data_IF_755977588286
#
_entry.id   IF_755977588286
#
_cell.length_a   1.000
_cell.length_b   1.000
_cell.length_c   1.000
_cell.angle_alpha   90.00
_cell.angle_beta   90.00
_cell.angle_gamma   90.00
#
_symmetry.space_group_name_H-M   'P 1'
#
loop_
_entity.id
_entity.type
_entity.pdbx_description
1 polymer ?
#
# COMPACT_ATOMS: atom_id res chain seq x y z
N UNK A 1 13.52 -22.58 34.64
CA UNK A 1 13.60 -22.72 32.67
C UNK A 1 14.07 -23.92 31.99
N UNK A 2 15.85 -24.09 32.20
CA UNK A 2 16.26 -25.52 31.84
C UNK A 2 15.93 -26.85 32.24
N UNK A 3 16.18 -27.08 33.30
CA UNK A 3 15.53 -28.35 34.12
C UNK A 3 14.21 -28.80 33.87
N UNK A 4 13.04 -27.57 33.82
CA UNK A 4 11.49 -28.79 33.01
C UNK A 4 11.59 -28.80 31.66
N UNK A 5 12.80 -27.77 30.78
CA UNK A 5 12.84 -27.45 29.40
C UNK A 5 13.59 -29.19 29.22
N UNK A 6 14.41 -29.74 29.64
CA UNK A 6 15.49 -30.85 29.52
C UNK A 6 14.28 -32.30 29.72
N UNK A 7 13.60 -32.18 30.57
CA UNK A 7 12.36 -33.24 30.97
C UNK A 7 11.23 -33.27 30.01
N UNK A 8 11.05 -31.79 29.62
CA UNK A 8 10.31 -31.80 28.27
C UNK A 8 10.59 -32.33 26.98
N UNK A 9 11.80 -31.83 26.74
CA UNK A 9 12.42 -32.55 25.56
C UNK A 9 13.20 -34.35 25.77
N UNK A 10 13.53 -34.70 26.65
CA UNK A 10 13.59 -36.16 26.50
C UNK A 10 12.59 -36.68 26.46
N UNK A 11 11.21 -36.36 27.23
CA UNK A 11 10.05 -36.38 26.77
C UNK A 11 9.07 -36.42 24.83
N UNK A 12 9.45 -35.46 24.60
CA UNK A 12 9.31 -35.36 23.10
C UNK A 12 10.08 -36.12 22.41
N UNK A 13 11.48 -36.92 22.57
CA UNK A 13 12.68 -37.84 22.17
C UNK A 13 11.55 -39.10 21.90
N UNK A 14 11.18 -39.24 22.90
CA UNK A 14 10.10 -40.80 23.10
C UNK A 14 8.81 -40.86 22.60
N UNK A 15 8.12 -39.63 22.50
CA UNK A 15 6.36 -39.37 22.29
C UNK A 15 6.70 -39.06 20.67
N UNK A 16 7.69 -37.79 20.53
CA UNK A 16 6.56 -37.60 19.28
C UNK A 16 7.24 -38.10 17.66
N UNK A 17 6.49 -38.75 17.11
CA UNK A 17 7.58 -39.21 15.54
C UNK A 17 7.94 -38.22 14.97
N UNK A 18 8.77 -38.92 14.29
CA UNK A 18 10.01 -37.97 13.55
C UNK A 18 9.30 -37.97 11.96
N UNK A 19 8.39 -36.92 11.61
CA UNK A 19 7.82 -36.27 10.57
C UNK A 19 8.89 -36.20 9.47
N UNK A 20 9.98 -35.68 9.77
CA UNK A 20 10.62 -35.02 8.90
C UNK A 20 11.82 -36.37 8.41
N UNK A 21 11.53 -37.51 8.90
CA UNK A 21 12.26 -39.09 8.05
C UNK A 21 11.38 -39.75 8.03
N UNK A 22 10.18 -40.05 8.63
CA UNK A 22 9.29 -41.15 8.14
C UNK A 22 8.58 -40.74 7.49
N UNK A 23 7.59 -39.57 7.48
CA UNK A 23 6.74 -38.79 6.56
C UNK A 23 5.40 -39.43 6.97
N UNK A 24 4.03 -38.52 7.32
CA UNK A 24 2.69 -39.04 7.62
C UNK A 24 2.44 -40.20 6.03
N UNK A 25 1.93 -41.04 6.25
CA UNK A 25 1.06 -41.85 5.34
C UNK A 25 0.21 -40.44 4.05
N UNK A 26 0.05 -40.68 3.22
CA UNK A 26 -0.85 -39.72 2.57
C UNK A 26 -1.91 -41.05 1.57
N UNK A 27 -3.01 -40.45 1.45
CA UNK A 27 -4.02 -41.48 0.50
C UNK A 27 -3.55 -41.14 -1.24
N UNK A 28 -2.47 -40.23 -1.56
CA UNK A 28 -2.21 -39.59 -2.84
C UNK A 28 -0.90 -40.37 -3.84
N UNK A 29 -1.16 -41.14 -5.01
CA UNK A 29 -0.47 -41.67 -5.42
C UNK A 29 0.98 -40.73 -6.43
N UNK A 30 1.59 -41.27 -6.54
CA UNK A 30 2.90 -40.27 -7.50
C UNK A 30 2.17 -40.57 -9.13
N UNK A 31 2.31 -39.32 -9.77
CA UNK A 31 2.00 -39.28 -10.97
C UNK A 31 2.77 -40.08 -12.19
N UNK A 32 4.23 -40.28 -11.62
CA UNK A 32 5.84 -41.00 -12.40
C UNK A 32 5.82 -42.28 -12.02
N UNK A 33 5.35 -43.19 -10.70
CA UNK A 33 5.86 -44.56 -10.52
C UNK A 33 4.73 -45.11 -9.95
N UNK A 34 3.79 -44.59 -9.61
CA UNK A 34 2.17 -45.17 -9.16
C UNK A 34 2.42 -45.34 -7.60
N UNK A 35 3.53 -45.10 -6.84
CA UNK A 35 3.98 -45.69 -5.57
C UNK A 35 2.98 -44.21 -4.76
N UNK A 36 2.48 -44.94 -3.25
CA UNK A 36 1.92 -43.71 -2.50
C UNK A 36 3.19 -42.92 -2.13
N UNK A 37 2.54 -41.67 -1.88
CA UNK A 37 3.60 -40.51 -1.53
C UNK A 37 2.94 -39.93 0.16
N UNK A 38 4.23 -39.35 0.57
CA UNK A 38 4.20 -39.60 2.07
C UNK A 38 4.43 -37.81 2.38
N UNK A 39 3.62 -37.42 3.56
CA UNK A 39 4.42 -35.74 3.88
C UNK A 39 5.61 -35.90 4.74
N UNK A 40 5.93 -34.84 3.80
CA UNK A 40 7.12 -34.48 4.63
C UNK A 40 7.42 -32.94 5.28
N UNK A 41 8.38 -32.53 5.88
CA UNK A 41 8.38 -31.27 6.58
C UNK A 41 9.47 -30.37 5.82
N UNK A 42 9.29 -29.49 5.16
CA UNK A 42 10.33 -28.89 4.37
C UNK A 42 10.63 -27.47 5.39
N UNK A 43 11.21 -26.59 4.76
CA UNK A 43 11.30 -25.34 4.62
C UNK A 43 9.93 -24.40 4.94
N UNK A 44 9.52 -24.86 3.08
CA UNK A 44 8.46 -23.87 3.20
C UNK A 44 7.26 -24.68 3.34
N UNK A 45 6.66 -25.01 4.65
CA UNK A 45 5.66 -25.92 5.04
C UNK A 45 5.73 -28.12 4.54
N UNK A 46 4.87 -28.56 4.90
CA UNK A 46 4.42 -29.62 4.76
C UNK A 46 4.34 -30.06 3.06
N UNK A 47 4.86 -31.09 2.81
CA UNK A 47 4.35 -31.13 0.74
C UNK A 47 4.45 -32.70 0.99
N UNK A 48 4.28 -33.48 0.08
CA UNK A 48 4.20 -34.68 -0.65
C UNK A 48 5.23 -35.18 -1.05
N UNK A 49 6.04 -35.97 -0.81
CA UNK A 49 7.26 -36.97 -1.65
C UNK A 49 6.49 -38.03 -1.95
N UNK A 50 7.38 -38.66 -2.67
CA UNK A 50 7.27 -40.26 -3.71
C UNK A 50 8.08 -41.20 -2.10
N UNK A 51 7.52 -42.30 -1.79
CA UNK A 51 8.12 -43.12 -1.03
C UNK A 51 8.85 -43.56 -1.49
N UNK A 52 8.73 -43.98 -2.74
CA UNK A 52 9.95 -44.66 -3.41
C UNK A 52 11.21 -43.57 -3.55
N UNK A 53 11.90 -42.77 -2.81
CA UNK A 53 12.80 -41.69 -2.89
C UNK A 53 14.14 -43.05 -2.30
N UNK A 54 15.01 -42.98 -2.77
CA UNK A 54 15.80 -42.01 -3.94
C UNK A 54 15.62 -42.07 -5.43
N UNK A 55 14.97 -42.96 -5.41
CA UNK A 55 14.49 -44.05 -7.40
C UNK A 55 13.56 -42.79 -7.92
N UNK A 56 12.72 -42.02 -7.07
CA UNK A 56 11.72 -41.36 -7.47
C UNK A 56 11.32 -39.99 -7.15
N UNK A 57 12.27 -39.04 -7.47
CA UNK A 57 12.24 -37.14 -6.94
C UNK A 57 11.24 -36.47 -7.28
N UNK A 58 10.14 -37.17 -7.40
CA UNK A 58 8.41 -36.36 -7.18
C UNK A 58 7.99 -35.73 -6.25
N UNK A 59 7.75 -34.34 -6.18
CA UNK A 59 7.19 -33.90 -4.74
C UNK A 59 6.29 -32.71 -5.55
N UNK A 60 4.89 -32.53 -4.89
CA UNK A 60 3.79 -31.88 -4.97
C UNK A 60 3.75 -31.08 -3.59
N UNK A 61 3.04 -29.89 -3.81
CA UNK A 61 2.76 -28.96 -2.51
C UNK A 61 1.29 -29.42 -2.26
N UNK A 62 1.10 -29.60 -1.09
CA UNK A 62 -0.29 -30.04 0.02
C UNK A 62 -1.34 -28.81 -0.68
N UNK A 63 -2.40 -28.87 -1.41
CA UNK A 63 -2.74 -27.63 -0.94
C UNK A 63 -4.14 -28.04 0.13
N UNK A 64 -3.33 -26.46 0.87
CA UNK A 64 -4.06 -26.52 2.31
C UNK A 64 -5.06 -25.71 1.61
N UNK A 65 -6.39 -25.97 1.19
CA UNK A 65 -7.64 -25.80 0.79
C UNK A 65 -8.34 -25.04 1.80
N UNK A 66 -7.65 -23.91 2.20
CA UNK A 66 -9.10 -22.88 2.86
C UNK A 66 -8.58 -21.55 2.03
N UNK A 67 -8.84 -21.40 0.29
CA UNK A 67 -9.23 -20.26 -0.24
C UNK A 67 -11.02 -20.28 0.42
N UNK A 68 -10.71 -19.00 1.60
CA UNK A 68 -12.26 -18.26 1.65
C UNK A 68 -12.94 -17.89 0.54
N UNK A 69 -14.05 -18.89 0.29
CA UNK A 69 -14.70 -18.60 -0.88
C UNK A 69 -15.43 -16.86 -0.01
N UNK A 70 -16.18 -16.22 -1.33
CA UNK A 70 -16.42 -15.39 -1.00
C UNK A 70 -15.93 -13.94 -1.02
N UNK A 71 -14.90 -13.87 -1.95
CA UNK A 71 -14.59 -12.34 -2.39
C UNK A 71 -14.94 -12.65 -3.77
N UNK A 72 -15.65 -11.49 -4.36
CA UNK A 72 -16.12 -10.83 -5.89
C UNK A 72 -15.20 -10.99 -6.67
N UNK A 73 -14.88 -11.63 -7.66
CA UNK A 73 -14.19 -12.19 -8.16
C UNK A 73 -14.41 -10.98 -9.64
N UNK A 74 -13.62 -9.78 -9.20
CA UNK A 74 -13.42 -8.54 -10.12
C UNK A 74 -12.95 -8.56 -11.70
N UNK A 75 -13.65 -8.70 -12.38
CA UNK A 75 -13.88 -8.58 -13.88
C UNK A 75 -12.58 -7.83 -14.54
N UNK A 76 -11.94 -8.29 -15.09
CA UNK A 76 -10.49 -7.18 -16.01
C UNK A 76 -11.18 -6.55 -16.55
N UNK A 77 -11.27 -4.91 -16.47
CA UNK A 77 -11.13 -4.49 -17.44
C UNK A 77 -11.24 -4.24 -19.19
N UNK A 78 -9.67 -4.81 -19.07
CA UNK A 78 -9.61 -5.03 -20.51
C UNK A 78 -10.22 -6.49 -21.15
N UNK A 79 -10.41 -7.28 -20.57
CA UNK A 79 -10.49 -8.57 -21.13
C UNK A 79 -12.12 -8.98 -20.68
N UNK A 80 -12.73 -8.71 -19.25
CA UNK A 80 -13.90 -8.56 -18.92
C UNK A 80 -13.82 -9.87 -18.11
N UNK A 81 -12.50 -11.46 -18.66
CA UNK A 81 -12.72 -12.36 -17.55
C UNK A 81 -12.41 -12.00 -15.97
N UNK A 82 -12.75 -12.86 -15.38
CA UNK A 82 -12.32 -12.85 -13.87
C UNK A 82 -10.87 -12.87 -13.66
N UNK A 83 -10.69 -12.00 -12.67
CA UNK A 83 -9.00 -11.79 -12.20
C UNK A 83 -8.61 -12.68 -11.23
N UNK A 84 -7.73 -13.58 -11.29
CA UNK A 84 -6.89 -14.88 -10.18
C UNK A 84 -5.92 -14.33 -8.95
N UNK A 85 -6.10 -14.66 -7.67
CA UNK A 85 -4.58 -13.97 -7.14
C UNK A 85 -3.30 -15.06 -7.40
N UNK A 86 -2.58 -14.74 -8.04
CA UNK A 86 -0.95 -15.39 -7.95
C UNK A 86 -0.62 -14.57 -7.24
N UNK A 87 0.81 -15.60 -6.68
CA UNK A 87 2.15 -14.93 -5.92
C UNK A 87 3.32 -14.68 -6.39
N UNK A 88 4.15 -13.73 -6.04
CA UNK A 88 5.56 -13.38 -7.08
C UNK A 88 6.23 -12.88 -6.07
N UNK A 89 7.51 -12.52 -6.38
CA UNK A 89 8.57 -11.57 -5.64
C UNK A 89 8.09 -10.41 -4.77
N UNK A 90 7.18 -10.16 -5.53
CA UNK A 90 6.75 -8.85 -4.78
C UNK A 90 5.43 -8.70 -4.04
N UNK A 91 4.82 -9.99 -3.56
CA UNK A 91 3.52 -9.93 -2.82
C UNK A 91 2.60 -10.92 -3.70
N UNK A 92 1.33 -10.87 -2.95
CA UNK A 92 0.03 -11.67 -3.93
C UNK A 92 -0.10 -10.53 -5.11
N UNK A 93 -0.79 -10.55 -6.41
CA UNK A 93 -1.30 -10.05 -6.75
C UNK A 93 -2.09 -10.20 -7.63
N UNK A 94 -3.20 -9.85 -8.22
CA UNK A 94 -4.86 -10.37 -9.25
C UNK A 94 -4.42 -9.99 -10.28
N UNK A 95 -4.38 -11.29 -11.47
CA UNK A 95 -4.24 -11.13 -12.79
C UNK A 95 -5.03 -11.59 -13.68
N UNK A 96 -5.45 -11.24 -14.96
CA UNK A 96 -6.34 -11.49 -15.95
C UNK A 96 -6.44 -13.08 -16.32
N UNK A 97 -6.97 -13.48 -15.92
CA UNK A 97 -7.07 -15.46 -16.22
C UNK A 97 -6.67 -15.57 -17.52
N UNK A 98 -7.09 -15.06 -18.74
CA UNK A 98 -6.92 -15.07 -20.08
C UNK A 98 -5.57 -14.85 -20.59
N UNK A 99 -4.19 -14.99 -19.77
CA UNK A 99 -2.74 -14.47 -19.78
C UNK A 99 -2.73 -15.73 -20.72
N UNK A 100 -1.80 -15.77 -21.24
CA UNK A 100 -0.55 -15.34 -22.32
C UNK A 100 -1.68 -13.41 -23.02
N UNK A 101 -2.97 -13.89 -23.44
CA UNK A 101 -3.68 -12.49 -24.90
C UNK A 101 -3.65 -11.89 -23.23
N UNK A 102 -4.15 -11.17 -22.27
CA UNK A 102 -4.03 -10.41 -21.54
C UNK A 102 -3.37 -10.83 -20.52
N UNK A 103 -2.69 -9.22 -20.43
CA UNK A 103 -1.42 -8.65 -19.48
C UNK A 103 -1.72 -8.07 -18.10
N UNK A 104 -2.98 -7.96 -17.90
CA UNK A 104 -3.04 -6.82 -17.08
C UNK A 104 -3.36 -7.69 -15.89
N UNK A 105 -2.54 -6.94 -14.66
CA UNK A 105 -2.18 -7.20 -13.72
C UNK A 105 -2.73 -5.98 -12.51
N UNK A 106 -3.20 -6.50 -11.16
CA UNK A 106 -3.43 -5.07 -9.87
C UNK A 106 -2.69 -5.55 -8.97
N UNK A 107 -2.65 -4.60 -8.33
CA UNK A 107 -1.79 -5.51 -6.91
C UNK A 107 -2.91 -5.19 -5.68
N UNK A 108 -3.00 -5.72 -4.87
CA UNK A 108 -3.42 -5.97 -3.70
C UNK A 108 -3.41 -5.18 -2.50
N UNK A 109 -4.20 -3.95 -1.86
CA UNK A 109 -3.70 -3.58 -0.85
C UNK A 109 -4.02 -4.17 0.65
N UNK A 110 -3.28 -4.43 1.38
CA UNK A 110 -3.90 -4.53 2.59
C UNK A 110 -4.30 -3.22 3.62
N UNK A 111 -5.56 -3.04 3.60
CA UNK A 111 -6.17 -2.17 4.12
C UNK A 111 -6.61 -2.88 5.45
N UNK A 112 -6.66 -1.90 6.51
CA UNK A 112 -8.00 -2.35 8.24
C UNK A 112 -9.36 -2.70 7.69
N UNK A 113 -9.56 -2.71 6.42
CA UNK A 113 -10.47 -3.69 6.33
C UNK A 113 -10.68 -5.04 5.60
N UNK A 114 -9.56 -5.31 5.33
CA UNK A 114 -9.21 -6.48 4.21
C UNK A 114 -8.19 -6.35 3.02
N UNK A 115 -8.26 -7.81 2.41
CA UNK A 115 -7.73 -7.34 0.95
C UNK A 115 -7.92 -7.33 -0.05
N UNK A 116 -8.06 -5.58 -0.27
CA UNK A 116 -8.60 -5.10 -1.46
C UNK A 116 -7.58 -4.73 -2.73
N UNK A 117 -8.41 -5.12 -3.67
CA UNK A 117 -7.55 -4.34 -4.99
C UNK A 117 -7.62 -3.24 -5.23
N UNK A 118 -6.20 -2.41 -5.77
CA UNK A 118 -6.11 -1.41 -6.28
C UNK A 118 -7.12 -0.58 -6.95
N UNK A 119 -7.82 0.32 -6.72
CA UNK A 119 -9.05 1.28 -7.60
C UNK A 119 -8.32 1.33 -8.96
N UNK A 120 -9.06 1.73 -10.11
CA UNK A 120 -8.28 1.91 -11.17
C UNK A 120 -8.32 2.97 -11.50
N UNK A 121 -7.47 3.55 -12.43
CA UNK A 121 -7.67 4.90 -12.31
C UNK A 121 -8.31 5.97 -12.97
N UNK A 122 -9.03 6.73 -12.36
CA UNK A 122 -9.80 8.12 -12.94
C UNK A 122 -9.48 8.47 -13.33
N UNK A 123 -9.71 8.54 -15.16
CA UNK A 123 -9.84 9.81 -15.51
C UNK A 123 -10.47 11.50 -15.14
N UNK A 124 -9.46 12.76 -15.30
CA UNK A 124 -9.89 13.74 -15.14
C UNK A 124 -10.43 14.40 -16.34
N UNK A 125 -10.91 15.61 -16.43
CA UNK A 125 -11.15 16.04 -17.59
C UNK A 125 -10.18 17.25 -17.83
N UNK A 126 -9.36 17.17 -16.59
CA UNK A 126 -8.37 18.57 -16.50
C UNK A 126 -7.33 18.00 -17.49
N UNK A 127 -7.13 19.09 -18.54
CA UNK A 127 -5.74 18.47 -19.38
C UNK A 127 -4.00 18.95 -18.38
N UNK A 128 -3.08 18.27 -18.83
CA UNK A 128 -1.42 18.35 -18.32
C UNK A 128 -0.96 19.64 -18.97
N UNK A 129 -0.72 20.85 -18.37
CA UNK A 129 -0.04 21.66 -18.78
C UNK A 129 1.31 21.75 -20.00
N UNK A 130 1.93 20.17 -19.70
CA UNK A 130 3.39 20.11 -20.72
C UNK A 130 2.72 19.07 -21.97
N UNK A 131 1.79 18.23 -21.61
CA UNK A 131 1.52 16.81 -22.85
C UNK A 131 0.37 17.84 -22.85
N UNK A 132 -0.93 18.32 -22.70
CA UNK A 132 -2.14 18.72 -23.05
C UNK A 132 -3.07 17.05 -22.96
N UNK A 133 -2.29 16.02 -22.87
CA UNK A 133 -3.07 14.71 -22.12
C UNK A 133 -3.57 15.02 -21.31
N UNK A 134 -4.95 14.14 -20.95
CA UNK A 134 -5.44 14.18 -19.53
C UNK A 134 -4.75 13.67 -18.37
N UNK A 135 -5.30 14.20 -17.20
CA UNK A 135 -5.06 13.94 -16.15
C UNK A 135 -5.74 12.54 -15.19
N UNK A 136 -4.57 12.12 -14.63
CA UNK A 136 -5.40 10.83 -13.72
C UNK A 136 -5.20 10.58 -12.70
N UNK A 137 -6.12 10.12 -11.57
CA UNK A 137 -5.79 9.88 -10.42
C UNK A 137 -5.17 8.31 -10.45
N UNK A 138 -4.38 8.42 -9.41
CA UNK A 138 -3.36 6.76 -9.77
C UNK A 138 -3.51 6.58 -7.89
N UNK A 139 -3.36 5.47 -7.14
CA UNK A 139 -2.80 5.28 -6.45
C UNK A 139 -1.54 4.90 -6.28
N UNK A 140 -0.88 5.36 -5.20
CA UNK A 140 0.54 5.15 -5.08
C UNK A 140 1.31 3.99 -4.10
N UNK A 141 2.65 4.28 -3.32
CA UNK A 141 2.91 3.69 -1.38
C UNK A 141 2.28 4.88 -1.11
N UNK A 142 2.12 6.11 -1.39
CA UNK A 142 1.97 7.34 -0.83
C UNK A 142 0.60 7.80 -0.51
N UNK A 143 -0.04 7.25 -1.28
CA UNK A 143 -1.56 7.67 -1.32
C UNK A 143 -1.78 7.68 -2.67
N UNK A 144 -3.09 8.46 -2.87
CA UNK A 144 -3.75 8.88 -4.18
C UNK A 144 -3.04 10.25 -4.47
N UNK A 145 -2.45 10.30 -6.13
CA UNK A 145 -2.44 11.40 -6.79
C UNK A 145 -2.47 11.34 -8.29
N UNK A 146 -2.44 12.71 -8.73
CA UNK A 146 -2.83 13.38 -10.04
C UNK A 146 -1.58 13.44 -10.88
N UNK A 147 -1.72 12.74 -11.74
CA UNK A 147 -0.21 12.42 -13.10
C UNK A 147 -1.00 12.59 -14.17
N UNK A 148 0.00 12.95 -15.59
CA UNK A 148 -0.37 12.94 -16.67
C UNK A 148 -0.58 11.34 -17.27
N UNK A 149 -1.42 10.84 -18.15
CA UNK A 149 -2.15 10.01 -18.85
C UNK A 149 -0.57 9.37 -19.60
N UNK A 150 0.22 10.16 -20.33
CA UNK A 150 0.88 10.10 -21.11
C UNK A 150 2.60 9.50 -20.66
N UNK A 151 2.04 8.64 -19.17
CA UNK A 151 3.74 8.53 -18.40
C UNK A 151 3.86 7.39 -19.30
N UNK A 152 5.38 6.88 -19.80
CA UNK A 152 6.26 7.49 -18.99
C UNK A 152 6.98 9.10 -20.19
N UNK A 153 6.83 9.20 -20.88
CA UNK A 153 7.05 10.50 -22.00
C UNK A 153 6.37 11.21 -21.28
N UNK A 154 5.93 11.50 -20.64
CA UNK A 154 5.36 13.28 -19.83
C UNK A 154 5.34 12.81 -17.96
N UNK A 155 6.25 13.06 -17.22
CA UNK A 155 6.55 12.89 -15.68
C UNK A 155 5.89 14.58 -15.24
N UNK A 156 5.30 14.58 -15.41
CA UNK A 156 4.07 15.72 -14.93
C UNK A 156 3.26 15.34 -13.70
N UNK A 157 3.22 15.45 -12.77
CA UNK A 157 2.56 15.43 -11.49
C UNK A 157 1.74 16.57 -10.84
N UNK A 158 0.51 16.81 -10.73
CA UNK A 158 -0.02 18.12 -10.17
C UNK A 158 0.10 17.76 -8.49
N UNK A 159 0.98 19.20 -8.10
CA UNK A 159 1.07 19.78 -6.53
C UNK A 159 -0.20 19.74 -5.70
N UNK A 160 -0.69 19.33 -5.32
CA UNK A 160 -1.96 20.02 -4.10
C UNK A 160 -1.58 21.29 -3.65
N UNK A 161 -1.96 22.05 -4.28
CA UNK A 161 -2.15 23.62 -3.96
C UNK A 161 -2.87 24.09 -3.02
N UNK A 162 -1.97 25.10 -2.28
CA UNK A 162 -3.36 25.48 -0.63
C UNK A 162 -3.81 26.22 -1.00
N UNK A 163 -3.67 26.79 -2.15
CA UNK A 163 -4.21 28.78 -2.66
C UNK A 163 -3.43 29.87 -2.19
N UNK A 164 -2.64 29.57 -1.45
CA UNK A 164 -1.95 30.82 -0.73
C UNK A 164 -0.70 31.24 -1.86
N UNK A 165 0.10 32.08 -1.91
CA UNK A 165 0.92 32.27 -2.56
C UNK A 165 2.49 33.07 -1.52
N UNK A 166 3.57 32.70 -2.02
CA UNK A 166 4.86 32.55 -1.22
C UNK A 166 5.00 34.06 -0.75
N UNK A 167 5.69 34.47 0.14
CA UNK A 167 5.87 35.52 0.77
C UNK A 167 7.03 35.68 0.02
N UNK A 168 8.13 35.26 -0.11
CA UNK A 168 9.28 35.52 -0.87
C UNK A 168 9.22 35.53 -2.47
N UNK A 169 8.51 34.28 -2.90
CA UNK A 169 8.77 34.38 -4.81
C UNK A 169 7.36 34.82 -4.95
N UNK A 170 6.26 34.51 -4.37
CA UNK A 170 4.90 34.87 -4.59
C UNK A 170 4.48 33.29 -5.69
N UNK A 171 5.20 32.55 -5.34
CA UNK A 171 4.97 31.21 -5.87
C UNK A 171 3.95 30.84 -5.34
N UNK A 172 3.10 29.37 -5.73
CA UNK A 172 2.42 28.72 -4.76
C UNK A 172 2.88 27.75 -3.78
N UNK A 173 2.35 27.85 -2.84
CA UNK A 173 2.27 26.84 -1.53
C UNK A 173 1.60 25.57 -1.59
N UNK A 174 2.62 24.39 -1.83
CA UNK A 174 1.84 22.98 -1.71
C UNK A 174 2.43 22.05 -1.00
N UNK A 175 1.42 21.04 -0.49
CA UNK A 175 1.48 20.13 0.38
C UNK A 175 2.62 18.82 0.43
N UNK A 176 3.36 19.00 0.84
CA UNK A 176 4.35 17.96 1.09
C UNK A 176 4.46 17.12 2.25
N UNK A 177 4.97 15.78 2.03
CA UNK A 177 4.86 15.04 3.03
C UNK A 177 6.81 14.40 2.97
N UNK A 178 7.10 14.49 4.59
CA UNK A 178 8.60 13.73 4.76
C UNK A 178 8.24 12.21 4.78
N UNK A 179 9.78 11.66 5.06
CA UNK A 179 9.72 10.14 4.38
C UNK A 179 9.18 9.45 6.01
N UNK A 180 8.57 10.50 7.20
CA UNK A 180 7.68 10.25 8.06
C UNK A 180 6.11 10.34 7.93
N UNK A 181 5.73 10.43 6.66
CA UNK A 181 4.28 10.78 6.10
C UNK A 181 3.99 12.05 6.97
N UNK A 182 4.29 13.19 7.31
CA UNK A 182 4.16 13.98 8.40
C UNK A 182 4.06 15.46 7.29
N UNK A 183 3.09 15.97 7.50
CA UNK A 183 2.20 16.32 5.93
C UNK A 183 3.05 17.87 6.30
N UNK A 184 3.62 19.03 5.46
CA UNK A 184 4.58 20.04 5.29
C UNK A 184 3.84 20.79 4.37
N UNK A 185 4.27 21.62 4.32
CA UNK A 185 4.02 22.98 3.10
C UNK A 185 4.87 23.88 2.51
N UNK A 186 5.28 23.64 1.57
CA UNK A 186 6.44 24.55 0.65
C UNK A 186 6.19 24.91 -0.25
N UNK A 187 6.94 25.97 -0.78
CA UNK A 187 7.14 26.51 -2.17
C UNK A 187 7.18 25.58 -3.16
N UNK A 188 6.52 25.72 -4.29
CA UNK A 188 6.47 24.80 -5.49
C UNK A 188 7.67 25.40 -6.04
N UNK A 189 8.03 26.68 -6.25
CA UNK A 189 9.44 27.17 -7.26
C UNK A 189 11.00 26.15 -6.03
N UNK A 190 10.74 25.29 -5.34
CA UNK A 190 11.54 24.92 -4.78
C UNK A 190 12.75 23.85 -5.60
N UNK A 191 13.68 23.83 -5.64
CA UNK A 191 15.27 24.24 -5.22
C UNK A 191 15.41 26.02 -4.55
N UNK A 192 14.71 26.80 -5.82
CA UNK A 192 14.92 28.18 -5.46
C UNK A 192 14.89 29.05 -4.43
N UNK A 193 13.15 28.33 -3.95
CA UNK A 193 12.38 28.93 -3.01
C UNK A 193 13.18 27.94 -1.98
N UNK A 194 13.15 28.39 -0.72
CA UNK A 194 13.30 27.38 0.50
C UNK A 194 12.08 27.84 1.26
N UNK A 195 11.31 28.24 0.71
CA UNK A 195 9.72 28.68 1.99
C UNK A 195 9.54 27.57 2.78
N UNK A 196 8.90 27.01 3.74
CA UNK A 196 8.42 25.98 4.42
C UNK A 196 7.92 26.46 5.60
N UNK A 197 6.48 25.76 5.81
CA UNK A 197 5.51 26.03 6.84
C UNK A 197 5.10 24.08 7.35
N UNK A 198 5.37 24.28 8.43
CA UNK A 198 4.75 23.00 8.88
C UNK A 198 3.05 22.66 9.38
N UNK A 199 2.81 24.08 9.21
CA UNK A 199 1.19 24.04 9.41
C UNK A 199 0.47 24.32 8.24
N UNK A 200 -0.70 23.83 8.55
CA UNK A 200 -1.56 24.95 6.37
C UNK A 200 -1.64 26.07 7.15
N UNK A 201 -1.50 26.73 5.51
CA UNK A 201 -1.73 28.33 5.75
C UNK A 201 -3.00 28.60 4.91
N UNK A 202 -3.74 29.44 5.25
CA UNK A 202 -5.01 29.52 4.73
C UNK A 202 -4.73 31.11 3.99
N UNK A 203 -5.58 31.53 2.66
CA UNK A 203 -5.66 32.50 1.87
C UNK A 203 -6.28 34.11 2.92
N UNK A 204 -6.12 33.74 3.65
CA UNK A 204 -6.81 35.25 4.72
C UNK A 204 -5.70 36.00 5.01
N UNK A 205 -6.12 37.58 4.23
CA UNK A 205 -4.95 38.45 5.57
C UNK A 205 -5.42 38.16 6.99
N UNK A 206 -4.22 38.49 7.50
CA UNK A 206 -4.27 39.20 8.98
C UNK A 206 -4.81 40.17 9.18
N UNK A 207 -6.24 40.70 9.89
CA UNK A 207 -6.36 42.17 10.21
C UNK A 207 -5.68 42.90 11.20
N UNK A 208 -4.25 42.52 12.06
CA UNK A 208 -3.39 43.42 12.86
C UNK A 208 -2.38 43.32 12.10
N UNK A 209 -1.94 42.34 11.13
CA UNK A 209 -0.24 42.95 11.14
C UNK A 209 -0.52 42.91 9.23
N UNK A 210 -1.73 42.41 8.61
CA UNK A 210 -1.75 42.81 7.21
C UNK A 210 -0.74 41.45 6.04
N UNK A 211 -0.31 40.76 7.31
CA UNK A 211 0.00 39.44 6.57
C UNK A 211 -0.43 38.98 5.28
N UNK A 212 -0.14 38.23 4.32
CA UNK A 212 -1.04 37.52 3.14
C UNK A 212 -1.78 36.45 3.90
N UNK A 213 -0.82 35.62 4.79
CA UNK A 213 -1.53 34.40 4.88
C UNK A 213 -2.06 34.22 6.84
N UNK A 214 -2.77 33.32 6.95
CA UNK A 214 -3.08 32.83 8.62
C UNK A 214 -2.54 31.47 8.41
N UNK A 215 -2.41 30.41 9.84
CA UNK A 215 -1.70 29.27 9.96
C UNK A 215 -3.07 28.74 10.73
N UNK A 216 -3.44 27.77 10.10
CA UNK A 216 -3.93 26.69 10.83
C UNK A 216 -3.93 25.69 12.25
N UNK A 217 -4.17 25.74 13.18
CA UNK A 217 -3.61 24.37 14.43
C UNK A 217 -4.91 23.80 14.91
N UNK A 218 -4.73 22.86 15.00
CA UNK A 218 -5.64 21.94 15.27
C UNK A 218 -5.62 21.84 17.33
N UNK A 219 -6.45 21.74 18.23
CA UNK A 219 -5.96 21.35 19.57
C UNK A 219 -6.91 20.76 20.30
N UNK A 220 -6.56 20.07 21.56
CA UNK A 220 -7.75 19.25 21.69
C UNK A 220 -8.58 19.67 22.60
N UNK A 221 -8.14 21.52 23.51
CA UNK A 221 -9.13 21.85 24.17
C UNK A 221 -10.25 22.92 23.08
N UNK A 222 -9.65 23.66 21.91
CA UNK A 222 -10.59 24.95 21.44
C UNK A 222 -10.93 24.07 19.83
N UNK A 223 -10.70 22.88 19.61
CA UNK A 223 -10.61 22.14 18.55
C UNK A 223 -9.82 23.33 17.12
N UNK A 224 -10.50 23.79 16.39
CA UNK A 224 -9.80 24.07 14.70
C UNK A 224 -9.00 25.84 15.58
N UNK A 225 -8.39 26.40 15.34
CA UNK A 225 -7.74 27.69 15.70
C UNK A 225 -6.79 28.24 14.62
N UNK A 226 -7.05 29.50 14.11
CA UNK A 226 -6.24 30.42 13.17
C UNK A 226 -5.59 30.89 13.90
N UNK A 227 -4.13 30.88 13.58
CA UNK A 227 -3.44 31.82 14.00
C UNK A 227 -2.29 32.42 13.22
N UNK A 228 -1.89 33.67 13.49
CA UNK A 228 -0.55 34.28 12.48
C UNK A 228 0.08 33.85 13.14
N UNK A 229 1.44 33.45 11.94
CA UNK A 229 2.72 32.99 11.86
C UNK A 229 3.72 34.11 12.34
N UNK A 230 3.37 35.39 12.93
CA UNK A 230 4.25 36.41 13.05
C UNK A 230 4.70 36.70 14.38
N UNK A 231 6.07 36.35 15.27
CA UNK A 231 6.13 36.53 16.55
C UNK A 231 5.79 37.59 17.06
N UNK A 232 5.77 39.18 16.01
CA UNK A 232 4.88 40.52 16.94
C UNK A 232 3.50 40.51 16.71
N UNK A 233 2.49 38.82 16.32
CA UNK A 233 0.96 39.48 16.19
C UNK A 233 0.73 38.20 16.75
N UNK A 234 -0.39 38.82 17.93
CA UNK A 234 -0.80 37.55 18.83
C UNK A 234 -2.28 37.66 17.95
N UNK A 235 -2.34 37.64 17.38
CA UNK A 235 -3.75 37.01 16.36
C UNK A 235 -4.39 35.72 16.41
N UNK A 236 -5.14 35.41 16.88
CA UNK A 236 -5.88 34.42 17.25
C UNK A 236 -7.47 34.34 17.29
N UNK A 237 -7.81 33.12 15.68
CA UNK A 237 -9.48 32.75 15.74
C UNK A 237 -9.97 31.91 16.25
N UNK A 238 -10.60 31.29 17.36
CA UNK A 238 -11.04 29.68 17.22
C UNK A 238 -12.55 29.85 16.44
N UNK A 239 -12.72 29.00 15.37
CA UNK A 239 -13.42 28.76 14.67
C UNK A 239 -14.43 27.38 15.65
N UNK A 240 -15.48 27.34 16.26
CA UNK A 240 -15.91 26.64 16.74
C UNK A 240 -16.63 25.25 15.33
N UNK A 241 -15.83 24.07 15.47
CA UNK A 241 -16.60 23.65 14.58
C UNK A 241 -17.71 23.25 14.54
N UNK A 242 -18.73 23.83 13.35
CA UNK A 242 -20.08 23.84 13.44
C UNK A 242 -20.25 22.32 13.48
N UNK A 243 -21.03 21.69 14.48
CA UNK A 243 -21.64 20.57 14.64
C UNK A 243 -22.38 20.01 13.19
N UNK A 244 -22.33 19.25 12.18
CA UNK A 244 -22.74 18.75 11.37
C UNK A 244 -22.79 17.50 11.55
#
# INVERSE_FOLDING_TARGET
FYKKFKKDLEQAEKAMPNIKVEGLPSDETCDKCKAPMIIKVGRFGMFLACSAYPDCENTRELETTEPSQDEEAENCENCGKPMVVKRGRFGQFLACSGYPDCKTTRKIIATKEGLSAAKPDQLLEEKCPKCESQLVIKQGRFGEFTACSSYPTCKYVKLKSTGVSCPKDGGDIVERKTRRNIPFFGCSNYPECDFTLWKRPLAEACPKCKREYLVEKTTKRHGRQVFCDNDECDYIRSEELAAV
#
